data_IF_250918525435
#
_entry.id   IF_250918525435
#
_cell.length_a   1.000
_cell.length_b   1.000
_cell.length_c   1.000
_cell.angle_alpha   90.00
_cell.angle_beta   90.00
_cell.angle_gamma   90.00
#
_symmetry.space_group_name_H-M   'P 1'
#
loop_
_entity.id
_entity.type
_entity.pdbx_description
1 polymer ?
#
# COMPACT_ATOMS: atom_id res chain seq x y z
N UNK A 1 25.83 58.72 -36.42
CA UNK A 1 25.31 59.48 -35.24
C UNK A 1 24.30 58.57 -34.15
N UNK A 2 25.01 58.01 -32.94
CA UNK A 2 24.32 57.40 -31.92
C UNK A 2 22.33 57.12 -31.71
N UNK A 3 22.34 56.03 -31.53
CA UNK A 3 20.92 56.03 -30.17
C UNK A 3 21.52 55.82 -29.16
N UNK A 4 21.10 56.43 -27.77
CA UNK A 4 21.39 56.33 -26.48
C UNK A 4 21.36 54.90 -25.95
N UNK A 5 22.38 54.14 -24.83
CA UNK A 5 22.15 53.25 -24.27
C UNK A 5 21.38 52.95 -22.54
N UNK A 6 20.80 52.08 -22.48
CA UNK A 6 20.16 51.39 -21.08
C UNK A 6 18.87 51.99 -20.63
N UNK A 7 18.18 50.69 -20.72
CA UNK A 7 17.75 50.29 -19.24
C UNK A 7 17.62 48.60 -19.20
N UNK A 8 18.16 48.34 -18.01
CA UNK A 8 18.35 46.61 -18.12
C UNK A 8 16.99 45.86 -17.87
N UNK A 9 16.68 45.17 -18.11
CA UNK A 9 15.60 43.88 -17.37
C UNK A 9 15.28 43.55 -16.18
N UNK A 10 14.36 42.79 -15.31
CA UNK A 10 13.55 41.79 -16.21
C UNK A 10 12.13 41.50 -16.02
N UNK A 11 11.15 41.32 -16.95
CA UNK A 11 9.91 40.61 -16.43
C UNK A 11 9.40 39.26 -16.94
N UNK A 12 10.04 38.26 -16.49
CA UNK A 12 9.43 36.84 -16.96
C UNK A 12 8.22 36.78 -16.09
N UNK A 13 7.02 36.40 -16.95
CA UNK A 13 5.82 35.51 -16.37
C UNK A 13 6.42 34.23 -15.60
N UNK A 14 6.08 34.44 -14.58
CA UNK A 14 6.30 33.45 -13.72
C UNK A 14 5.71 32.22 -13.48
N UNK A 15 6.43 30.98 -13.97
CA UNK A 15 5.81 29.82 -14.23
C UNK A 15 5.33 29.78 -12.91
N UNK A 16 4.32 29.16 -13.05
CA UNK A 16 3.51 28.60 -12.01
C UNK A 16 3.53 27.35 -11.64
N UNK A 17 4.68 26.90 -11.26
CA UNK A 17 4.73 25.74 -10.92
C UNK A 17 3.76 25.10 -9.98
N UNK A 18 2.79 24.36 -10.79
CA UNK A 18 1.81 23.71 -10.24
C UNK A 18 2.33 22.15 -10.33
N UNK A 19 1.93 21.81 -9.13
CA UNK A 19 2.70 20.21 -9.09
C UNK A 19 2.21 19.61 -9.71
N UNK A 20 2.69 18.11 -10.63
CA UNK A 20 2.58 17.54 -11.34
C UNK A 20 1.44 16.93 -10.39
N UNK A 21 0.59 16.59 -11.29
CA UNK A 21 -0.77 16.23 -11.65
C UNK A 21 -0.40 14.38 -10.76
N UNK A 22 -0.13 14.02 -9.31
CA UNK A 22 0.57 13.26 -9.26
C UNK A 22 -0.25 11.68 -9.95
N UNK A 23 0.18 11.60 -10.41
CA UNK A 23 0.27 10.24 -11.77
C UNK A 23 -0.70 9.32 -10.99
N UNK A 24 -1.50 8.15 -10.91
CA UNK A 24 -2.52 7.54 -10.49
C UNK A 24 -1.59 6.60 -9.37
N UNK A 25 -1.47 6.44 -8.15
CA UNK A 25 -0.29 5.85 -7.08
C UNK A 25 -0.48 4.27 -7.67
N UNK A 26 -0.04 3.46 -8.52
CA UNK A 26 -0.08 2.57 -9.04
C UNK A 26 0.54 1.45 -7.44
N UNK A 27 -0.73 1.28 -6.75
CA UNK A 27 0.29 0.25 -5.24
C UNK A 27 0.80 -1.05 -6.23
N UNK A 28 0.30 -1.58 -7.05
CA UNK A 28 0.67 -3.09 -7.41
C UNK A 28 1.90 -2.66 -8.01
N UNK A 29 2.35 -1.78 -8.94
CA UNK A 29 3.47 -1.82 -9.19
C UNK A 29 4.74 -1.42 -8.26
N UNK A 30 4.17 -0.26 -7.24
CA UNK A 30 5.33 -0.17 -6.21
C UNK A 30 5.50 -1.42 -4.78
N UNK A 31 4.65 -2.26 -5.05
CA UNK A 31 4.81 -3.33 -4.26
C UNK A 31 5.51 -4.93 -4.85
N UNK A 32 5.33 -4.72 -6.36
CA UNK A 32 6.19 -5.76 -7.21
C UNK A 32 7.52 -5.19 -7.16
N UNK A 33 7.65 -3.59 -7.46
CA UNK A 33 9.32 -2.94 -7.54
C UNK A 33 10.13 -3.08 -5.75
N UNK A 34 9.11 -3.32 -4.88
CA UNK A 34 9.24 -3.36 -3.76
C UNK A 34 10.05 -5.02 -3.41
N UNK A 35 8.86 -5.95 -3.47
CA UNK A 35 9.14 -7.48 -3.43
C UNK A 35 10.66 -7.87 -4.12
N UNK A 36 10.53 -7.32 -5.41
CA UNK A 36 11.68 -8.13 -6.42
C UNK A 36 13.40 -7.38 -5.80
N UNK A 37 13.22 -6.52 -5.38
CA UNK A 37 14.18 -5.97 -4.41
C UNK A 37 14.65 -6.42 -3.38
N UNK A 38 13.26 -7.20 -2.62
CA UNK A 38 13.68 -7.80 -1.51
C UNK A 38 14.42 -9.30 -1.71
N UNK A 39 14.13 -9.67 -3.09
CA UNK A 39 14.10 -11.11 -3.18
C UNK A 39 15.56 -11.28 -3.80
N UNK A 40 16.62 -10.56 -3.29
CA UNK A 40 17.79 -10.83 -3.90
C UNK A 40 18.96 -11.89 -3.24
N UNK A 41 20.00 -12.58 -4.32
CA UNK A 41 20.68 -13.70 -4.19
C UNK A 41 20.33 -14.68 -2.83
N UNK A 42 19.65 -14.72 -1.74
CA UNK A 42 19.49 -15.59 -0.89
C UNK A 42 18.22 -15.86 -0.43
N UNK A 43 17.36 -15.80 -1.22
CA UNK A 43 15.94 -16.27 -1.13
C UNK A 43 15.19 -16.22 -0.11
N UNK A 44 15.57 -15.82 0.37
CA UNK A 44 14.37 -15.03 2.24
C UNK A 44 13.90 -13.95 1.30
N UNK A 45 12.91 -13.34 1.84
CA UNK A 45 12.07 -12.53 2.25
C UNK A 45 12.57 -11.31 2.89
N UNK A 46 12.92 -10.35 2.95
CA UNK A 46 12.57 -8.95 4.01
C UNK A 46 11.37 -8.62 4.67
N UNK A 47 11.12 -9.22 5.39
CA UNK A 47 10.11 -9.31 6.78
C UNK A 47 9.25 -7.47 6.89
N UNK A 48 10.81 -6.25 6.87
CA UNK A 48 10.60 -5.26 6.98
C UNK A 48 10.46 -4.79 6.25
N UNK A 49 10.84 -4.88 4.49
CA UNK A 49 10.21 -3.68 3.92
C UNK A 49 8.57 -4.54 3.30
N UNK A 50 8.08 -5.63 3.65
CA UNK A 50 7.04 -6.39 3.68
C UNK A 50 5.99 -5.61 4.43
N UNK A 51 6.14 -5.36 5.73
CA UNK A 51 5.88 -4.68 6.60
C UNK A 51 5.38 -3.39 6.49
N UNK A 52 7.10 -2.30 5.74
CA UNK A 52 6.05 -1.19 5.01
C UNK A 52 4.97 -1.06 4.22
N UNK A 53 5.21 -2.32 3.34
CA UNK A 53 4.55 -1.68 1.86
C UNK A 53 2.88 -2.39 2.22
N UNK A 54 2.59 -3.15 3.68
CA UNK A 54 1.50 -3.14 4.31
C UNK A 54 1.15 -1.92 5.16
N UNK A 55 1.85 -1.49 5.89
CA UNK A 55 1.62 0.09 6.03
C UNK A 55 1.57 1.20 5.49
N UNK A 56 1.35 1.10 4.38
CA UNK A 56 1.19 1.90 3.00
C UNK A 56 -0.26 1.38 2.56
N UNK A 57 -0.64 0.04 2.50
CA UNK A 57 -2.41 -0.24 1.76
C UNK A 57 -3.30 0.83 2.36
N UNK A 58 -3.69 1.51 3.52
CA UNK A 58 -4.26 2.23 3.69
C UNK A 58 -4.30 3.56 3.40
N UNK A 59 -3.16 3.90 3.40
CA UNK A 59 -2.72 5.13 2.12
C UNK A 59 -3.21 5.25 0.54
N UNK A 60 -2.79 4.51 0.16
CA UNK A 60 -2.98 4.04 -1.07
C UNK A 60 -4.24 3.55 -1.27
N UNK A 61 -5.24 3.09 -0.50
CA UNK A 61 -6.84 2.68 -0.81
C UNK A 61 -7.21 3.98 -0.41
N UNK A 62 -6.96 5.44 0.56
CA UNK A 62 -7.82 6.42 0.33
C UNK A 62 -7.23 7.37 -0.64
N UNK A 63 -5.60 6.88 -1.63
CA UNK A 63 -5.85 8.20 -2.53
C UNK A 63 -6.28 7.55 -3.77
N UNK A 64 -6.24 6.38 -4.00
CA UNK A 64 -6.93 5.75 -5.16
C UNK A 64 -7.97 5.68 -5.59
N UNK A 65 -9.21 5.82 -4.05
CA UNK A 65 -10.97 6.59 -4.20
C UNK A 65 -10.55 7.53 -4.67
N UNK A 66 -9.97 8.21 -4.14
CA UNK A 66 -9.80 9.91 -4.63
C UNK A 66 -9.23 10.23 -6.00
N UNK A 67 -8.53 9.46 -6.67
CA UNK A 67 -8.12 9.95 -7.71
C UNK A 67 -8.72 9.71 -8.87
N UNK A 68 -9.08 8.63 -8.79
CA UNK A 68 -9.71 7.22 -10.35
C UNK A 68 -10.68 6.35 -9.05
N UNK A 69 -12.00 6.39 -9.35
CA UNK A 69 -12.71 5.32 -8.17
C UNK A 69 -12.94 4.20 -8.67
N UNK A 70 -12.79 4.05 -10.25
CA UNK A 70 -12.93 2.79 -10.81
C UNK A 70 -11.79 2.06 -11.17
N UNK A 71 -10.48 2.79 -11.55
CA UNK A 71 -9.43 2.08 -12.18
C UNK A 71 -8.32 2.24 -11.20
N UNK A 72 -8.40 2.46 -10.13
CA UNK A 72 -7.06 2.22 -9.24
C UNK A 72 -7.28 0.97 -7.75
N UNK A 73 -8.59 1.31 -7.66
CA UNK A 73 -8.72 0.20 -7.09
C UNK A 73 -8.05 -1.28 -7.29
N UNK A 74 -8.48 -1.94 -8.14
CA UNK A 74 -8.11 -3.11 -9.00
C UNK A 74 -6.67 -3.57 -8.95
N UNK A 75 -5.39 -2.06 -8.96
CA UNK A 75 -4.17 -1.88 -8.45
C UNK A 75 -4.13 -2.10 -6.97
N UNK A 76 -4.68 -1.70 -6.46
CA UNK A 76 -4.51 -1.33 -4.93
C UNK A 76 -5.30 -2.95 -4.60
N UNK A 77 -6.05 -3.59 -4.98
CA UNK A 77 -6.68 -4.77 -4.38
C UNK A 77 -5.52 -6.14 -5.42
N UNK A 78 -4.71 -6.04 -6.06
CA UNK A 78 -3.89 -7.08 -6.72
C UNK A 78 -2.68 -6.44 -5.71
N UNK A 79 -1.89 -5.55 -4.96
CA UNK A 79 -1.03 -5.30 -4.51
C UNK A 79 -1.06 -5.83 -3.13
N UNK A 80 -2.72 -5.29 -2.67
CA UNK A 80 -2.59 -6.14 -1.12
C UNK A 80 -2.89 -7.26 -1.07
N UNK A 81 -3.21 -8.21 -2.22
CA UNK A 81 -3.23 -9.50 -2.15
C UNK A 81 -2.18 -9.91 -2.41
N UNK A 82 -1.04 -9.73 -3.24
CA UNK A 82 0.42 -10.27 -3.22
C UNK A 82 0.73 -10.16 -2.17
N UNK A 83 1.20 -9.07 -1.02
CA UNK A 83 1.25 -8.91 0.40
C UNK A 83 0.67 -10.27 1.23
N UNK A 84 -0.38 -10.45 0.95
CA UNK A 84 -0.78 -11.47 1.66
C UNK A 84 -0.88 -13.29 1.06
N UNK A 85 -0.34 -13.24 -0.12
CA UNK A 85 0.49 -14.68 -0.19
C UNK A 85 1.83 -14.74 -0.13
N UNK A 86 2.21 -13.60 0.08
CA UNK A 86 3.56 -13.88 0.11
C UNK A 86 3.60 -13.99 2.01
N UNK A 87 2.77 -13.21 2.30
CA UNK A 87 3.00 -13.68 4.36
C UNK A 87 1.87 -15.42 4.28
N UNK A 88 1.10 -15.51 3.48
CA UNK A 88 0.73 -17.17 4.01
C UNK A 88 1.93 -18.46 3.03
N UNK A 89 2.45 -17.59 2.37
CA UNK A 89 4.07 -18.79 1.74
C UNK A 89 5.11 -18.58 2.90
N UNK A 90 5.43 -17.31 3.60
CA UNK A 90 5.97 -17.41 4.76
C UNK A 90 5.52 -17.97 5.95
N UNK A 91 4.46 -18.04 6.26
CA UNK A 91 3.29 -19.11 7.46
C UNK A 91 4.02 -20.35 7.12
N UNK A 92 3.29 -20.72 5.48
CA UNK A 92 3.80 -22.13 5.58
C UNK A 92 4.96 -22.68 5.40
N UNK A 93 5.86 -21.57 5.28
CA UNK A 93 7.83 -21.84 5.31
C UNK A 93 8.08 -22.17 6.58
N UNK A 94 7.54 -21.70 7.99
CA UNK A 94 7.31 -21.42 9.20
C UNK A 94 8.28 -20.28 9.33
N UNK A 95 8.33 -19.41 8.21
CA UNK A 95 9.60 -18.37 9.01
C UNK A 95 8.68 -17.03 8.76
N UNK A 96 7.04 -16.95 8.69
CA UNK A 96 6.78 -15.25 8.82
C UNK A 96 7.17 -15.20 10.59
N UNK A 97 6.89 -13.64 10.69
CA UNK A 97 7.47 -13.50 11.90
C UNK A 97 6.03 -12.80 12.50
N UNK A 98 5.94 -12.62 13.98
CA UNK A 98 4.38 -12.06 14.38
C UNK A 98 4.17 -10.92 14.04
N UNK A 99 5.14 -10.07 14.16
CA UNK A 99 5.24 -8.11 13.84
C UNK A 99 4.74 -8.47 12.37
N UNK A 100 5.02 -9.30 10.84
CA UNK A 100 4.71 -9.38 9.60
C UNK A 100 2.90 -9.91 9.94
N UNK A 101 2.65 -10.37 10.84
CA UNK A 101 1.33 -10.91 10.82
C UNK A 101 0.51 -9.82 11.58
N UNK A 102 0.79 -9.06 12.37
CA UNK A 102 0.43 -7.52 13.24
C UNK A 102 0.16 -6.64 12.12
N UNK A 103 1.40 -6.53 11.30
CA UNK A 103 1.13 -5.35 10.25
C UNK A 103 0.05 -5.40 9.38
N UNK A 104 0.05 -6.73 8.96
CA UNK A 104 -1.23 -7.65 8.13
C UNK A 104 -2.64 -7.16 8.35
N UNK A 105 -2.46 -7.71 9.67
CA UNK A 105 -3.64 -7.24 10.56
C UNK A 105 -3.80 -5.73 10.66
N UNK A 106 -3.14 -5.10 11.47
CA UNK A 106 -3.45 -4.05 10.96
C UNK A 106 -3.87 -3.21 10.07
N UNK A 107 -3.25 -3.06 8.59
CA UNK A 107 -3.73 -3.03 7.45
C UNK A 107 -4.82 -3.21 7.07
N UNK A 108 -5.04 -4.42 7.05
CA UNK A 108 -6.75 -5.06 7.27
C UNK A 108 -7.45 -3.98 7.52
N UNK A 109 -7.51 -3.71 9.13
CA UNK A 109 -8.48 -3.23 9.93
C UNK A 109 -8.28 -1.63 9.16
N UNK A 110 -7.26 -0.90 9.04
CA UNK A 110 -7.67 0.43 8.93
C UNK A 110 -7.77 1.05 7.48
N UNK A 111 -7.32 -0.38 6.21
CA UNK A 111 -8.13 -0.43 5.28
C UNK A 111 -9.86 -0.74 5.12
N UNK A 112 -10.01 -1.54 6.14
CA UNK A 112 -11.56 -1.57 6.42
C UNK A 112 -12.01 -0.16 6.99
N UNK A 113 -11.65 -0.24 7.69
CA UNK A 113 -11.91 1.54 8.31
C UNK A 113 -12.52 2.44 7.56
N UNK A 114 -11.54 2.65 6.37
CA UNK A 114 -11.09 3.75 4.98
C UNK A 114 -12.32 3.47 4.08
N UNK A 115 -12.68 2.24 3.80
CA UNK A 115 -13.67 1.81 3.11
C UNK A 115 -14.76 1.81 3.78
N UNK A 116 -15.08 1.95 4.54
CA UNK A 116 -15.94 2.34 5.68
C UNK A 116 -16.94 3.74 5.41
N UNK A 117 -15.54 4.06 5.30
CA UNK A 117 -16.45 5.86 5.16
C UNK A 117 -16.85 6.51 3.63
N UNK A 118 -15.98 6.05 2.93
CA UNK A 118 -16.60 6.22 1.64
C UNK A 118 -17.76 5.25 0.53
N UNK A 119 -18.85 5.97 0.35
CA UNK A 119 -19.65 4.97 -0.70
C UNK A 119 -19.29 4.48 -1.61
N UNK A 120 -18.60 4.95 -2.41
CA UNK A 120 -18.01 4.48 -3.85
C UNK A 120 -17.22 3.31 -3.46
N UNK A 121 -16.51 2.78 -2.51
CA UNK A 121 -15.67 1.50 -1.98
C UNK A 121 -16.58 0.39 -1.86
N UNK A 122 -17.96 0.20 -2.35
CA UNK A 122 -18.55 -1.08 -1.95
C UNK A 122 -17.89 -2.30 -2.54
N UNK A 123 -16.63 -2.16 -3.49
CA UNK A 123 -16.37 -3.43 -4.28
C UNK A 123 -15.51 -3.59 -2.81
N UNK A 124 -14.29 -2.95 -2.74
CA UNK A 124 -13.09 -2.34 -1.74
C UNK A 124 -13.47 -3.44 -0.50
N UNK A 125 -14.69 -3.26 0.44
CA UNK A 125 -15.35 -4.12 1.22
C UNK A 125 -15.32 -5.60 0.88
N UNK A 126 -15.79 -6.16 0.13
CA UNK A 126 -16.04 -7.17 -0.54
C UNK A 126 -14.55 -8.06 -0.36
N UNK A 127 -13.98 -7.01 -0.93
CA UNK A 127 -12.28 -7.49 -0.72
C UNK A 127 -11.72 -7.62 0.04
N UNK A 128 -11.84 -6.50 0.81
CA UNK A 128 -10.80 -6.45 1.77
C UNK A 128 -11.63 -7.18 3.19
N UNK A 129 -13.20 -8.20 3.26
CA UNK A 129 -13.42 -9.41 3.56
C UNK A 129 -13.05 -10.55 2.90
N UNK A 130 -12.27 -11.02 2.02
CA UNK A 130 -12.20 -11.37 1.44
C UNK A 130 -10.12 -11.98 1.98
N UNK A 131 -9.65 -10.59 1.96
CA UNK A 131 -8.17 -10.97 2.31
C UNK A 131 -8.59 -11.05 3.85
N UNK A 132 -9.69 -10.90 4.97
CA UNK A 132 -9.30 -11.01 6.61
C UNK A 132 -9.69 -12.62 6.74
N UNK A 133 -10.76 -13.40 5.60
CA UNK A 133 -10.53 -14.53 5.85
C UNK A 133 -9.53 -15.61 5.92
N UNK A 134 -8.39 -14.95 4.47
CA UNK A 134 -7.15 -15.50 4.55
C UNK A 134 -6.24 -15.41 5.53
N UNK A 135 -5.86 -13.74 6.28
CA UNK A 135 -5.48 -13.58 7.32
C UNK A 135 -5.88 -14.46 8.97
N UNK A 136 -7.73 -14.32 8.79
CA UNK A 136 -7.83 -15.62 9.68
C UNK A 136 -7.54 -17.01 9.39
N UNK A 137 -6.95 -17.70 8.39
CA UNK A 137 -6.74 -18.84 8.39
C UNK A 137 -4.99 -18.84 8.14
N UNK A 138 -4.22 -18.48 8.84
CA UNK A 138 -2.73 -18.08 9.22
C UNK A 138 -2.65 -18.12 10.71
N UNK A 139 -3.73 -17.50 11.77
CA UNK A 139 -3.99 -17.40 12.72
C UNK A 139 -3.99 -18.99 13.75
N UNK A 140 -3.73 -19.22 14.97
CA UNK A 140 -4.54 -20.03 15.68
C UNK A 140 -6.12 -20.32 15.97
N UNK A 141 -6.53 -20.99 16.61
CA UNK A 141 -8.12 -21.80 16.01
C UNK A 141 -8.61 -20.66 16.91
N UNK A 142 -7.88 -19.74 17.92
CA UNK A 142 -8.96 -19.02 18.40
C UNK A 142 -8.93 -17.01 17.76
N UNK A 143 -8.40 -17.56 16.40
CA UNK A 143 -8.72 -16.40 15.63
C UNK A 143 -8.08 -15.02 16.23
N UNK A 144 -7.01 -14.84 17.25
CA UNK A 144 -6.74 -13.99 18.32
C UNK A 144 -5.24 -14.59 18.31
N UNK A 145 -4.65 -15.45 18.15
CA UNK A 145 -3.10 -15.26 18.35
C UNK A 145 -2.42 -16.33 17.60
N UNK A 146 -1.00 -15.78 16.97
CA UNK A 146 -0.48 -16.76 15.85
C UNK A 146 1.19 -16.95 16.50
N UNK A 147 0.77 -18.44 16.76
CA UNK A 147 1.81 -19.31 17.40
C UNK A 147 1.98 -19.11 18.72
N UNK A 148 0.94 -18.96 19.40
CA UNK A 148 0.43 -18.64 21.38
C UNK A 148 0.71 -17.40 21.06
N UNK A 149 1.30 -16.05 20.35
CA UNK A 149 1.42 -15.25 20.72
C UNK A 149 0.42 -13.95 19.71
N UNK A 150 0.08 -12.71 20.69
CA UNK A 150 -1.06 -12.35 20.75
C UNK A 150 -0.68 -11.08 18.88
N UNK A 151 -1.83 -11.73 18.19
CA UNK A 151 -2.08 -10.52 16.83
C UNK A 151 -3.02 -9.55 17.54
N UNK A 152 -2.56 -8.52 16.69
CA UNK A 152 -3.24 -7.19 16.31
C UNK A 152 -4.39 -7.32 15.92
N UNK A 153 -5.67 -6.97 16.97
CA UNK A 153 -7.07 -7.33 16.92
C UNK A 153 -7.80 -5.77 17.10
N UNK A 154 -8.46 -4.96 16.23
CA UNK A 154 -8.73 -4.45 16.16
C UNK A 154 -9.92 -4.17 17.33
#
# INVERSE_FOLDING_TARGET
MEPPADNQNPGGPGSSSQPPVAAPTDYEAFVTASVARMTGAGGSVDQRVLRQCFGLASSYLMTDASMDPNGNITSWTAGFNRLVDLLVVLHHRGTAELDTVNAASKACSESWSVAGNWRELGDAKDLIRAIAVRLKGILDDNGRTYRGERVYVP
#
